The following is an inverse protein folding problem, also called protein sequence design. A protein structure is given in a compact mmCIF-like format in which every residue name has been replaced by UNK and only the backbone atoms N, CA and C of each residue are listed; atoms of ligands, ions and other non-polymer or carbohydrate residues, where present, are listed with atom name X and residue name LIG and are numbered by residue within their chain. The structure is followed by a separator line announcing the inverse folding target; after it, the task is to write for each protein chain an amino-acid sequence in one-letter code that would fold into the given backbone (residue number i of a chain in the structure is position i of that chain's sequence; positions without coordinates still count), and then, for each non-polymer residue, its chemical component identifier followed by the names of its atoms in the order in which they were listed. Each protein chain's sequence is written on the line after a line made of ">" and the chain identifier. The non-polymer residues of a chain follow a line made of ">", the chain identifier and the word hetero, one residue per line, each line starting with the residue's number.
data_IF_634356739686
#
_entry.id   IF_634356739686
#
_cell.length_a   1.000
_cell.length_b   1.000
_cell.length_c   1.000
_cell.angle_alpha   90.00
_cell.angle_beta   90.00
_cell.angle_gamma   90.00
#
_symmetry.space_group_name_H-M   'P 1'
#
loop_
_entity.id
_entity.type
_entity.pdbx_description
1 polymer ?
#
# COMPACT_ATOMS: atom_id res chain seq x y z
N UNK A 1 25.94 35.04 -18.49
CA UNK A 1 24.45 36.08 -18.19
C UNK A 1 23.79 35.75 -17.53
N UNK A 2 24.02 36.90 -15.97
CA UNK A 2 22.93 36.58 -15.10
C UNK A 2 21.48 36.96 -15.76
N UNK A 3 20.75 36.30 -15.60
CA UNK A 3 19.06 36.48 -14.98
C UNK A 3 18.70 36.46 -13.73
N UNK A 4 18.71 37.66 -13.06
CA UNK A 4 17.73 37.30 -11.67
C UNK A 4 16.46 37.86 -11.96
N UNK A 5 15.40 36.98 -11.51
CA UNK A 5 13.55 37.16 -11.39
C UNK A 5 13.56 36.94 -9.57
N UNK A 6 12.81 38.19 -9.81
CA UNK A 6 12.35 38.14 -8.05
C UNK A 6 10.83 38.23 -7.89
N UNK A 7 10.43 37.89 -7.38
CA UNK A 7 8.94 38.15 -7.73
C UNK A 7 7.96 37.60 -6.06
N UNK A 8 7.18 38.78 -5.61
CA UNK A 8 7.21 38.90 -4.49
C UNK A 8 5.30 38.71 -4.47
N UNK A 9 4.96 38.68 -2.75
CA UNK A 9 3.62 38.97 -2.58
C UNK A 9 2.03 38.23 -2.85
N UNK A 10 1.11 37.50 -2.10
CA UNK A 10 0.96 37.33 -0.31
C UNK A 10 -0.44 36.45 -0.19
N UNK A 11 -0.36 36.51 1.04
CA UNK A 11 -1.31 36.02 1.92
C UNK A 11 -2.02 35.01 1.83
N UNK A 12 -2.46 34.15 2.16
CA UNK A 12 -3.93 34.07 3.34
C UNK A 12 -5.21 33.45 3.04
N UNK A 13 -5.12 32.35 3.72
CA UNK A 13 -6.46 32.21 4.54
C UNK A 13 -6.65 30.98 4.95
N UNK A 14 -7.29 30.47 6.58
CA UNK A 14 -7.10 29.33 7.14
C UNK A 14 -9.46 29.29 7.43
N UNK A 15 -9.43 27.91 8.06
CA UNK A 15 -10.80 27.63 8.71
C UNK A 15 -11.70 27.12 7.83
N UNK A 16 -12.55 26.02 7.78
CA UNK A 16 -12.99 25.66 9.13
C UNK A 16 -14.18 24.13 9.06
N UNK A 17 -13.70 23.28 9.97
CA UNK A 17 -14.53 22.25 9.87
C UNK A 17 -16.12 21.83 10.94
N UNK A 18 -16.85 21.66 10.24
CA UNK A 18 -18.14 21.36 10.77
C UNK A 18 -18.51 20.64 10.83
N UNK A 19 -18.85 20.05 12.29
CA UNK A 19 -19.16 18.77 13.07
C UNK A 19 -20.95 18.95 13.12
N UNK A 20 -20.91 17.12 12.78
CA UNK A 20 -22.21 16.66 12.98
C UNK A 20 -22.61 15.46 13.60
N UNK A 21 -22.99 15.91 15.25
CA UNK A 21 -24.55 15.71 15.95
C UNK A 21 -25.02 14.50 15.62
N UNK A 22 -25.05 13.70 17.05
CA UNK A 22 -25.93 12.34 16.59
C UNK A 22 -27.14 12.98 17.19
N UNK A 23 -28.48 12.27 16.86
CA UNK A 23 -29.72 12.02 17.71
C UNK A 23 -30.11 10.89 17.99
N UNK A 24 -29.83 10.63 19.68
CA UNK A 24 -30.86 10.03 20.04
C UNK A 24 -32.61 10.22 19.84
N UNK A 25 -32.93 8.77 19.61
CA UNK A 25 -34.80 9.00 19.56
C UNK A 25 -35.04 7.91 20.68
N UNK A 26 -35.31 8.07 21.62
CA UNK A 26 -36.46 7.62 23.45
C UNK A 26 -37.86 7.46 22.00
N UNK A 27 -38.43 6.69 22.14
CA UNK A 27 -39.66 6.35 22.21
C UNK A 27 -40.25 5.68 23.60
N UNK A 28 -41.11 6.34 24.74
CA UNK A 28 -42.11 5.70 25.06
C UNK A 28 -43.57 5.24 24.17
N UNK A 29 -44.36 4.47 24.80
CA UNK A 29 -45.70 3.91 24.12
C UNK A 29 -46.02 2.46 24.98
N UNK A 30 -47.64 3.17 25.70
CA UNK A 30 -48.09 2.53 26.70
C UNK A 30 -49.04 1.56 25.67
N UNK A 31 -49.08 0.36 26.38
CA UNK A 31 -49.66 -1.27 25.69
C UNK A 31 -51.13 -0.99 25.91
N UNK A 32 -51.52 -1.93 24.95
CA UNK A 32 -52.82 -2.76 25.48
C UNK A 32 -52.64 -4.04 25.28
N UNK A 33 -53.45 -5.05 26.14
CA UNK A 33 -53.53 -6.94 27.09
C UNK A 33 -54.58 -6.66 25.64
N UNK A 34 -54.47 -8.21 24.81
CA UNK A 34 -55.00 -8.77 24.57
C UNK A 34 -54.48 -10.39 24.55
N UNK A 35 -54.89 -11.33 25.40
CA UNK A 35 -54.84 -12.72 25.52
C UNK A 35 -55.27 -13.49 24.69
N UNK A 36 -54.21 -13.53 24.24
CA UNK A 36 -53.99 -14.94 22.67
C UNK A 36 -54.06 -15.69 23.02
N UNK A 37 -54.53 -17.46 23.62
CA UNK A 37 -54.12 -18.54 24.20
C UNK A 37 -53.29 -19.36 22.74
N UNK A 38 -52.23 -19.02 22.15
CA UNK A 38 -51.76 -19.62 21.32
C UNK A 38 -50.39 -19.42 22.55
N UNK A 39 -49.79 -20.82 22.69
CA UNK A 39 -48.60 -20.82 23.50
C UNK A 39 -47.23 -20.55 22.86
N UNK A 40 -46.33 -19.72 23.61
CA UNK A 40 -45.15 -18.94 22.76
C UNK A 40 -44.39 -19.43 21.13
N UNK A 41 -44.77 -18.97 20.58
CA UNK A 41 -43.95 -19.68 18.95
C UNK A 41 -42.55 -19.94 19.55
N UNK A 42 -42.15 -20.72 19.53
CA UNK A 42 -40.44 -21.08 19.70
C UNK A 42 -39.58 -19.90 18.76
N UNK A 43 -39.10 -18.63 19.23
CA UNK A 43 -38.73 -18.21 18.60
C UNK A 43 -37.15 -18.70 18.38
N UNK A 44 -37.27 -18.61 16.77
CA UNK A 44 -35.86 -19.55 16.17
C UNK A 44 -34.37 -18.66 16.98
N UNK A 45 -34.05 -19.95 17.26
CA UNK A 45 -32.68 -19.36 18.41
C UNK A 45 -31.80 -18.53 17.25
N UNK A 46 -31.28 -17.64 17.79
CA UNK A 46 -29.94 -16.90 17.12
C UNK A 46 -29.10 -17.63 16.27
N UNK A 47 -29.19 -17.27 15.02
CA UNK A 47 -28.00 -18.00 14.14
C UNK A 47 -26.55 -17.57 14.93
N UNK A 48 -26.35 -17.03 16.11
CA UNK A 48 -24.85 -16.53 16.19
C UNK A 48 -24.54 -18.15 17.18
N UNK A 49 -25.53 -18.19 18.08
CA UNK A 49 -25.20 -19.41 18.63
C UNK A 49 -24.90 -21.11 18.52
N UNK A 50 -25.14 -20.91 17.03
CA UNK A 50 -24.95 -21.98 16.58
C UNK A 50 -23.63 -22.94 16.31
N UNK A 51 -23.18 -23.89 16.71
CA UNK A 51 -21.72 -24.60 16.86
C UNK A 51 -20.97 -24.06 16.10
N UNK A 52 -21.24 -24.45 14.48
CA UNK A 52 -20.64 -23.99 13.39
C UNK A 52 -20.59 -22.43 13.04
N UNK A 53 -21.60 -21.61 13.72
CA UNK A 53 -21.16 -20.10 13.38
C UNK A 53 -19.80 -19.77 14.46
N UNK A 54 -20.14 -20.37 15.88
CA UNK A 54 -19.31 -20.20 17.12
C UNK A 54 -18.17 -20.77 16.40
N UNK A 55 -18.12 -21.59 16.17
CA UNK A 55 -16.40 -22.45 15.75
C UNK A 55 -15.73 -21.58 14.26
N UNK A 56 -16.63 -20.74 13.75
CA UNK A 56 -16.32 -19.79 12.41
C UNK A 56 -16.06 -18.37 12.99
N UNK A 57 -16.68 -18.10 13.97
CA UNK A 57 -16.04 -16.98 14.39
C UNK A 57 -14.79 -17.32 15.36
N UNK A 58 -14.14 -18.11 16.01
CA UNK A 58 -13.28 -18.48 16.61
C UNK A 58 -11.92 -18.36 15.39
N UNK A 59 -12.90 -18.75 14.40
CA UNK A 59 -11.61 -19.07 13.04
C UNK A 59 -11.42 -17.95 12.76
N UNK A 60 -12.43 -16.60 12.25
CA UNK A 60 -11.87 -15.37 11.88
C UNK A 60 -11.26 -14.80 13.05
N UNK A 61 -11.76 -14.66 14.40
CA UNK A 61 -10.55 -14.12 15.02
C UNK A 61 -9.36 -14.35 15.48
N UNK A 62 -8.96 -15.17 15.03
CA UNK A 62 -7.35 -16.09 14.76
C UNK A 62 -7.19 -16.82 16.42
N UNK A 63 -8.47 -17.90 16.74
CA UNK A 63 -8.53 -18.23 17.94
C UNK A 63 -8.65 -19.58 17.26
N UNK A 64 -7.88 -20.94 18.77
CA UNK A 64 -7.76 -22.17 18.30
C UNK A 64 -9.35 -22.57 18.03
N UNK A 65 -9.70 -23.52 17.15
CA UNK A 65 -11.30 -24.08 17.26
C UNK A 65 -10.97 -25.41 16.42
N UNK A 66 -12.26 -26.03 17.08
CA UNK A 66 -12.73 -27.33 16.24
C UNK A 66 -12.68 -27.54 14.90
N UNK A 67 -12.04 -28.77 14.03
CA UNK A 67 -12.24 -28.40 13.21
C UNK A 67 -13.14 -30.64 12.75
N UNK A 68 -13.31 -30.49 11.82
CA UNK A 68 -13.98 -32.24 11.55
C UNK A 68 -12.96 -33.02 10.18
N UNK A 69 -12.66 -33.66 10.19
CA UNK A 69 -11.79 -34.51 9.07
C UNK A 69 -12.83 -35.19 8.53
N UNK A 70 -12.05 -35.93 7.08
CA UNK A 70 -13.16 -36.65 6.62
C UNK A 70 -13.87 -37.90 7.35
N UNK A 71 -12.82 -38.26 7.88
CA UNK A 71 -13.40 -39.36 8.65
C UNK A 71 -14.46 -38.92 9.94
N UNK A 72 -14.98 -38.04 10.03
CA UNK A 72 -16.10 -37.31 11.21
C UNK A 72 -15.24 -37.41 12.84
N UNK A 73 -13.98 -37.46 12.89
CA UNK A 73 -13.40 -37.07 14.04
C UNK A 73 -13.29 -35.65 14.07
N UNK A 74 -13.69 -35.06 15.58
CA UNK A 74 -13.35 -33.38 15.91
C UNK A 74 -11.58 -33.42 16.46
N UNK A 75 -11.35 -32.61 15.58
CA UNK A 75 -9.48 -32.47 16.05
C UNK A 75 -9.79 -30.87 16.19
N UNK A 76 -8.98 -30.76 17.22
CA UNK A 76 -8.56 -28.86 17.97
C UNK A 76 -7.29 -28.66 16.60
N UNK A 77 -7.89 -27.48 16.09
CA UNK A 77 -6.58 -26.98 15.54
C UNK A 77 -6.29 -25.64 15.83
N UNK A 78 -4.88 -25.34 15.98
CA UNK A 78 -4.09 -24.58 16.20
C UNK A 78 -4.61 -22.74 15.28
N UNK A 79 -4.26 -22.04 15.90
CA UNK A 79 -4.79 -20.56 15.09
C UNK A 79 -4.13 -20.52 13.85
N UNK A 80 -4.63 -20.27 12.94
CA UNK A 80 -3.77 -19.96 11.96
C UNK A 80 -2.76 -19.00 11.31
N UNK A 81 -1.85 -19.30 11.65
CA UNK A 81 -0.51 -18.37 11.62
C UNK A 81 -0.37 -17.52 9.93
N UNK A 82 -0.48 -15.90 10.26
CA UNK A 82 -0.64 -15.46 9.03
C UNK A 82 1.07 -16.05 8.14
N UNK A 83 0.44 -15.47 6.76
CA UNK A 83 1.93 -15.96 5.98
C UNK A 83 2.28 -14.36 5.90
N UNK A 84 3.86 -14.61 5.41
CA UNK A 84 4.78 -13.48 5.23
C UNK A 84 4.27 -11.88 4.63
N UNK A 85 3.61 -12.30 4.17
CA UNK A 85 2.57 -10.99 3.02
C UNK A 85 1.92 -10.13 4.14
N UNK A 86 1.64 -10.46 5.22
CA UNK A 86 0.65 -9.54 6.20
C UNK A 86 1.84 -10.10 7.46
N UNK A 87 3.10 -9.81 7.17
CA UNK A 87 3.58 -9.28 8.82
C UNK A 87 3.77 -8.39 9.38
N UNK A 88 3.75 -7.16 7.98
CA UNK A 88 3.75 -6.02 9.00
C UNK A 88 2.14 -5.86 9.34
N UNK A 89 0.94 -6.54 8.97
CA UNK A 89 0.04 -5.77 9.60
C UNK A 89 0.15 -7.13 10.98
N UNK A 90 0.51 -7.81 10.99
CA UNK A 90 0.89 -8.35 12.74
C UNK A 90 1.45 -7.74 13.37
N UNK A 91 2.73 -7.37 13.23
CA UNK A 91 3.70 -6.39 13.56
C UNK A 91 2.91 -4.52 14.24
N UNK A 92 2.28 -4.51 13.57
CA UNK A 92 1.43 -3.22 13.86
C UNK A 92 0.06 -3.46 14.80
N UNK A 93 -0.81 -4.69 14.50
CA UNK A 93 -1.64 -4.99 15.46
C UNK A 93 -0.63 -5.53 16.84
N UNK A 94 0.33 -5.95 17.07
CA UNK A 94 1.20 -6.24 18.20
C UNK A 94 1.49 -5.04 18.44
N UNK A 95 2.24 -4.06 17.96
CA UNK A 95 3.05 -3.32 18.50
C UNK A 95 2.30 -1.50 18.94
N UNK A 96 0.86 -1.39 18.13
CA UNK A 96 0.59 -0.17 18.08
C UNK A 96 -0.84 -0.38 19.17
N UNK A 97 -1.03 -1.03 18.38
CA UNK A 97 -3.02 -2.01 19.08
C UNK A 97 -3.51 -2.67 20.22
N UNK A 98 -2.00 -3.57 20.57
CA UNK A 98 -1.88 -4.33 21.83
C UNK A 98 -2.90 -5.16 21.36
N UNK A 99 -3.28 -6.31 20.53
CA UNK A 99 -4.48 -6.92 20.28
C UNK A 99 -3.98 -7.81 18.93
N UNK A 100 -4.39 -9.03 19.78
CA UNK A 100 -4.05 -10.40 18.46
C UNK A 100 -4.95 -10.11 17.32
N UNK A 101 -3.77 -10.37 16.19
CA UNK A 101 -3.96 -9.83 14.58
C UNK A 101 -6.04 -10.66 14.03
N UNK A 102 -6.64 -10.32 13.45
CA UNK A 102 -7.68 -11.27 12.76
C UNK A 102 -6.79 -12.02 11.78
N UNK A 103 -7.58 -13.04 11.59
CA UNK A 103 -7.25 -14.12 10.20
C UNK A 103 -6.95 -13.39 9.35
N UNK A 104 -6.12 -13.50 8.27
CA UNK A 104 -5.92 -13.62 6.91
C UNK A 104 -6.69 -13.63 6.31
N UNK A 105 -8.13 -14.19 6.15
CA UNK A 105 -9.01 -14.31 5.37
C UNK A 105 -10.06 -12.68 5.70
N UNK A 106 -10.28 -12.46 6.91
CA UNK A 106 -10.76 -11.34 7.21
C UNK A 106 -9.57 -10.06 6.62
N UNK A 107 -7.99 -10.28 7.02
CA UNK A 107 -7.20 -9.18 6.43
C UNK A 107 -7.72 -8.88 5.00
N UNK A 108 -7.07 -9.74 3.98
CA UNK A 108 -7.71 -9.74 2.76
C UNK A 108 -8.98 -9.42 2.51
N UNK A 109 -10.14 -9.98 2.97
CA UNK A 109 -11.32 -9.39 2.47
C UNK A 109 -11.29 -8.20 2.81
N UNK A 110 -10.77 -7.28 3.31
CA UNK A 110 -10.83 -5.99 3.93
C UNK A 110 -10.20 -5.30 3.07
N UNK A 111 -8.66 -5.75 2.73
CA UNK A 111 -7.80 -5.27 1.85
C UNK A 111 -8.10 -5.09 0.66
N UNK A 112 -9.19 -6.51 -0.14
CA UNK A 112 -9.81 -5.85 -1.25
C UNK A 112 -10.80 -4.97 -1.22
N UNK A 113 -11.44 -5.09 0.12
CA UNK A 113 -13.08 -4.02 -0.62
C UNK A 113 -12.53 -2.68 -0.02
N UNK A 114 -10.98 -2.23 0.38
CA UNK A 114 -10.65 -1.12 0.49
C UNK A 114 -9.96 -1.03 -1.35
N UNK A 115 -9.94 -1.69 -1.88
CA UNK A 115 -9.21 -1.61 -3.26
C UNK A 115 -7.96 -1.26 -3.10
N UNK A 116 -7.25 -1.92 -2.42
CA UNK A 116 -5.37 -1.68 -1.98
C UNK A 116 -4.76 -2.45 -2.72
N UNK A 117 -3.45 -2.33 -3.58
CA UNK A 117 -2.39 -3.02 -3.43
C UNK A 117 -1.44 -2.87 -3.30
N UNK A 118 -0.52 -3.88 -2.47
CA UNK A 118 0.34 -3.89 -2.36
C UNK A 118 1.49 -4.14 -3.69
N UNK A 119 1.99 -3.36 -4.20
CA UNK A 119 2.85 -2.96 -4.73
C UNK A 119 4.76 -3.21 -4.43
N UNK A 120 5.09 -4.40 -5.05
CA UNK A 120 6.30 -4.65 -4.96
C UNK A 120 7.40 -2.91 -5.25
N UNK A 121 7.43 -2.27 -4.45
CA UNK A 121 8.78 -1.36 -5.28
C UNK A 121 9.61 -2.19 -6.48
N UNK A 122 9.41 -1.75 -7.70
CA UNK A 122 10.09 -2.03 -8.91
C UNK A 122 11.15 -1.22 -8.98
N UNK A 123 12.48 -1.51 -7.98
CA UNK A 123 13.46 -0.56 -8.28
C UNK A 123 14.05 -0.78 -9.66
N UNK A 124 14.12 0.42 -10.54
CA UNK A 124 14.57 0.72 -11.68
C UNK A 124 16.36 -0.23 -11.85
N UNK A 125 16.61 -2.08 -12.14
CA UNK A 125 17.78 -2.25 -11.52
C UNK A 125 18.71 -2.11 -13.13
N UNK A 126 19.85 -1.28 -12.58
CA UNK A 126 20.80 -0.89 -13.63
C UNK A 126 21.39 -2.64 -14.16
N UNK A 127 21.96 -2.47 -15.83
CA UNK A 127 22.28 -3.49 -16.79
C UNK A 127 23.62 -3.96 -15.71
N UNK A 128 24.22 -3.56 -14.74
CA UNK A 128 25.36 -4.09 -14.06
C UNK A 128 25.01 -4.68 -12.68
N UNK A 129 24.01 -4.22 -12.34
CA UNK A 129 23.11 -4.70 -11.02
C UNK A 129 22.92 -6.04 -11.18
N UNK A 130 21.74 -6.16 -12.35
CA UNK A 130 21.59 -7.24 -13.47
C UNK A 130 22.54 -8.63 -13.89
N UNK A 131 23.41 -8.13 -14.47
CA UNK A 131 24.85 -8.46 -14.51
C UNK A 131 25.22 -9.19 -13.44
N UNK A 132 25.06 -8.96 -12.35
CA UNK A 132 26.43 -9.08 -11.19
C UNK A 132 25.37 -10.66 -10.92
N UNK A 133 24.38 -9.99 -10.57
CA UNK A 133 22.62 -11.24 -9.66
C UNK A 133 23.13 -12.41 -10.45
N UNK A 134 23.37 -12.57 -11.85
CA UNK A 134 23.75 -13.24 -12.92
C UNK A 134 25.04 -13.77 -12.77
N UNK A 135 25.69 -13.50 -11.98
CA UNK A 135 27.01 -14.18 -12.08
C UNK A 135 28.12 -13.58 -12.94
N UNK A 136 27.71 -12.95 -13.98
CA UNK A 136 28.57 -12.45 -15.33
C UNK A 136 29.44 -11.35 -14.79
N UNK A 137 29.79 -10.49 -13.56
CA UNK A 137 30.74 -9.30 -13.63
C UNK A 137 31.85 -9.59 -12.29
N UNK A 138 32.39 -9.87 -11.66
CA UNK A 138 33.35 -10.20 -10.88
C UNK A 138 32.89 -9.20 -9.78
N UNK A 139 33.29 -9.55 -7.91
CA UNK A 139 32.71 -8.53 -7.45
C UNK A 139 33.86 -7.39 -7.56
N UNK A 140 34.79 -7.27 -7.64
CA UNK A 140 35.30 -5.97 -7.88
C UNK A 140 34.99 -4.80 -8.33
N UNK A 141 34.41 -4.97 -9.65
CA UNK A 141 33.69 -4.75 -10.96
C UNK A 141 32.49 -4.03 -10.02
N UNK A 142 31.30 -4.64 -9.69
CA UNK A 142 30.46 -4.76 -8.76
C UNK A 142 31.16 -3.57 -7.36
N UNK A 143 31.74 -3.95 -6.49
CA UNK A 143 32.31 -2.42 -5.37
C UNK A 143 32.71 -1.32 -6.04
N UNK A 144 33.28 -1.46 -6.88
CA UNK A 144 33.78 -0.09 -7.56
C UNK A 144 32.55 1.04 -8.18
N UNK A 145 31.24 -0.27 -8.86
CA UNK A 145 29.98 0.62 -9.36
C UNK A 145 29.29 1.10 -8.00
N UNK A 146 29.36 0.16 -7.00
CA UNK A 146 28.50 0.50 -5.60
C UNK A 146 28.99 2.41 -4.97
N UNK A 147 30.63 2.05 -5.01
CA UNK A 147 30.94 2.92 -4.73
C UNK A 147 30.85 4.81 -5.49
N UNK A 148 31.08 4.48 -6.48
CA UNK A 148 30.03 5.90 -7.78
C UNK A 148 29.29 6.13 -7.54
N UNK A 149 28.03 5.09 -7.23
CA UNK A 149 26.82 5.60 -6.76
C UNK A 149 26.51 6.49 -5.62
N UNK A 150 27.17 6.33 -4.42
CA UNK A 150 27.20 6.53 -3.29
C UNK A 150 28.23 8.16 -3.48
N UNK A 151 29.21 8.34 -4.36
CA UNK A 151 29.78 9.38 -4.46
C UNK A 151 28.79 10.05 -5.31
N UNK A 152 27.81 9.89 -6.70
CA UNK A 152 26.97 10.54 -7.17
C UNK A 152 26.08 11.05 -5.91
N UNK A 153 25.58 9.70 -5.09
CA UNK A 153 24.04 10.13 -4.40
C UNK A 153 24.94 11.40 -2.97
N UNK A 154 25.91 11.57 -2.34
CA UNK A 154 26.40 12.19 -2.22
C UNK A 154 26.59 13.50 -2.81
N UNK A 155 27.36 13.78 -3.98
CA UNK A 155 27.45 15.36 -4.67
C UNK A 155 25.85 15.97 -4.52
N UNK A 156 25.24 14.96 -5.26
CA UNK A 156 23.85 15.42 -5.51
C UNK A 156 23.27 15.90 -4.28
N UNK A 157 23.25 15.54 -2.83
CA UNK A 157 23.03 15.69 -2.04
C UNK A 157 23.62 16.79 -1.27
N UNK A 158 24.87 16.84 -1.26
CA UNK A 158 25.81 18.29 -1.38
C UNK A 158 25.04 19.59 -1.79
N UNK A 159 24.81 19.39 -3.19
CA UNK A 159 24.28 20.24 -4.38
C UNK A 159 22.96 20.78 -3.85
N UNK A 160 21.83 20.11 -3.63
CA UNK A 160 20.68 20.40 -2.61
C UNK A 160 21.12 21.27 -1.66
N UNK A 161 22.20 21.11 -0.68
CA UNK A 161 22.48 21.58 0.58
C UNK A 161 22.84 23.31 0.41
N UNK A 162 24.12 23.00 -0.97
CA UNK A 162 24.24 24.52 -1.34
C UNK A 162 22.98 25.42 -1.83
N UNK A 163 22.36 24.31 -2.54
CA UNK A 163 20.91 25.41 -3.41
C UNK A 163 19.68 25.66 -2.16
N UNK A 164 19.93 25.18 -0.74
CA UNK A 164 18.82 25.77 0.70
C UNK A 164 19.42 26.90 1.04
N UNK A 165 20.69 26.77 1.29
CA UNK A 165 21.45 27.49 1.86
C UNK A 165 21.88 29.17 1.19
N UNK A 166 20.45 29.40 0.23
CA UNK A 166 20.62 30.52 -0.49
C UNK A 166 21.69 31.38 -1.29
N UNK A 167 22.78 30.35 -2.03
CA UNK A 167 23.54 30.92 -2.31
C UNK A 167 23.00 30.51 -4.30
N UNK A 168 23.36 31.64 -5.35
CA UNK A 168 22.88 31.76 -6.45
C UNK A 168 23.10 30.03 -7.20
N UNK A 169 22.53 29.10 -6.85
CA UNK A 169 22.55 27.74 -7.86
C UNK A 169 21.68 27.17 -7.36
N UNK A 170 20.96 26.44 -8.55
CA UNK A 170 19.85 25.43 -9.06
C UNK A 170 20.47 24.45 -9.33
N UNK A 171 19.40 23.58 -8.51
CA UNK A 171 19.73 22.20 -9.02
C UNK A 171 18.45 21.18 -9.68
N UNK A 172 19.17 21.18 -11.07
CA UNK A 172 17.46 20.76 -11.73
C UNK A 172 18.06 19.18 -12.22
N UNK A 173 17.16 17.94 -11.52
CA UNK A 173 17.06 16.98 -11.45
C UNK A 173 15.98 16.53 -13.10
N UNK A 174 16.42 15.94 -13.51
CA UNK A 174 15.85 15.87 -14.80
C UNK A 174 15.23 14.26 -14.96
N UNK A 175 13.96 13.90 -15.11
CA UNK A 175 13.87 12.32 -15.40
C UNK A 175 13.68 12.00 -16.71
N UNK A 176 14.91 11.42 -17.42
CA UNK A 176 14.90 11.16 -18.68
C UNK A 176 13.49 9.82 -19.26
N UNK A 177 12.61 10.33 -20.13
CA UNK A 177 11.96 9.31 -20.38
C UNK A 177 11.96 8.82 -21.74
N UNK A 178 11.39 8.01 -22.35
CA UNK A 178 11.61 6.80 -23.09
C UNK A 178 12.08 7.62 -24.34
N UNK A 179 12.84 7.44 -25.23
CA UNK A 179 13.37 7.59 -26.29
C UNK A 179 12.37 8.11 -27.33
N UNK A 180 12.35 8.83 -28.14
CA UNK A 180 11.68 9.00 -29.39
C UNK A 180 12.66 9.42 -30.66
N UNK A 181 11.71 8.66 -31.29
CA UNK A 181 12.69 8.84 -32.88
C UNK A 181 12.06 9.57 -33.47
N UNK A 182 12.82 11.30 -34.25
CA UNK A 182 12.14 11.53 -34.64
C UNK A 182 13.14 11.47 -36.27
N UNK A 183 12.30 11.82 -37.54
CA UNK A 183 10.89 12.73 -37.74
C UNK A 183 10.33 10.81 -37.66
N UNK A 184 8.76 11.55 -37.04
CA UNK A 184 7.93 10.20 -36.89
C UNK A 184 7.28 10.36 -38.29
N UNK A 185 7.48 10.06 -39.32
CA UNK A 185 6.30 9.26 -40.48
C UNK A 185 6.50 7.68 -40.43
N UNK A 186 4.93 7.20 -40.84
CA UNK A 186 4.63 6.15 -41.32
C UNK A 186 5.00 5.71 -42.87
N UNK A 187 6.15 5.98 -43.24
CA UNK A 187 7.19 5.81 -45.11
C UNK A 187 8.04 4.56 -44.75
N UNK A 188 8.07 3.79 -45.25
CA UNK A 188 8.72 2.70 -45.05
C UNK A 188 10.43 2.50 -45.66
N UNK A 189 10.46 3.83 -46.36
CA UNK A 189 11.92 4.50 -46.60
C UNK A 189 12.30 5.30 -45.86
N UNK A 190 12.31 5.37 -44.56
CA UNK A 190 12.86 6.03 -43.24
C UNK A 190 13.42 4.48 -42.86
N UNK A 191 13.15 3.47 -42.77
CA UNK A 191 13.31 2.22 -41.97
C UNK A 191 15.09 2.41 -42.33
N UNK A 192 15.66 2.81 -43.42
CA UNK A 192 16.84 2.77 -43.94
C UNK A 192 17.83 3.93 -43.47
N UNK A 193 17.49 5.04 -43.11
CA UNK A 193 17.37 6.41 -42.65
C UNK A 193 17.53 5.85 -41.08
N UNK A 194 18.99 6.91 -40.86
CA UNK A 194 19.35 7.10 -39.18
C UNK A 194 18.40 8.54 -38.68
N UNK A 195 17.73 7.90 -37.67
CA UNK A 195 16.78 8.90 -37.15
C UNK A 195 17.58 9.23 -35.61
N UNK A 196 17.14 10.65 -35.88
CA UNK A 196 17.37 11.43 -34.82
C UNK A 196 16.36 10.98 -33.92
N UNK A 197 17.73 10.78 -32.38
CA UNK A 197 17.06 9.91 -31.04
C UNK A 197 16.90 11.25 -30.14
N UNK A 198 15.25 11.68 -29.76
CA UNK A 198 15.42 13.11 -28.90
C UNK A 198 15.01 12.64 -27.79
N UNK A 199 15.42 13.18 -26.78
CA UNK A 199 15.74 12.59 -25.58
C UNK A 199 13.79 13.96 -24.80
N UNK A 200 12.90 13.12 -24.41
CA UNK A 200 12.14 13.98 -23.69
C UNK A 200 12.61 14.30 -22.59
N UNK A 201 12.74 15.40 -22.03
CA UNK A 201 13.31 16.06 -20.50
C UNK A 201 11.77 16.39 -19.75
N UNK A 202 11.62 15.74 -18.51
CA UNK A 202 10.99 16.20 -17.61
C UNK A 202 11.57 16.67 -16.34
N UNK A 203 10.94 18.22 -16.13
CA UNK A 203 11.79 18.59 -14.44
C UNK A 203 10.79 18.69 -13.69
#
# INVERSE_FOLDING_TARGET
>A
MLVFFVFVECEGATEESTEQRATEIEEAGVGTTEQNEFGPAKKRKDQSTWKANVQKKRKMEGKSYIGKRQNGEEVAKEPRNMGSGCEVYRNHCEENLQTTALSQQVFMDKFNQMNLALYHPQKDECDMSCSYKASNIPEDVWQTHCLKKEETQQGKEADKQTAKDGVKTMVVCMDLQALLLSPKLKASAIYYKTKLAVHNFTI
#
